data_IF_642804914694
#
_entry.id   IF_642804914694
#
_cell.length_a   1.000
_cell.length_b   1.000
_cell.length_c   1.000
_cell.angle_alpha   90.00
_cell.angle_beta   90.00
_cell.angle_gamma   90.00
#
_symmetry.space_group_name_H-M   'P 1'
#
loop_
_entity.id
_entity.type
_entity.pdbx_description
1 polymer ?
#
# COMPACT_ATOMS: atom_id res chain seq x y z
N UNK A 1 -44.20 61.52 -18.88
CA UNK A 1 -45.44 61.76 -17.69
C UNK A 1 -44.64 60.49 -16.62
N UNK A 2 -44.53 60.88 -15.53
CA UNK A 2 -44.24 60.46 -14.30
C UNK A 2 -45.29 59.66 -13.81
N UNK A 3 -45.60 58.91 -12.29
CA UNK A 3 -45.77 58.34 -11.01
C UNK A 3 -47.03 57.70 -11.52
N UNK A 4 -48.02 56.80 -10.25
CA UNK A 4 -47.14 56.52 -8.90
C UNK A 4 -47.27 55.08 -7.99
N UNK A 5 -46.70 55.14 -7.29
CA UNK A 5 -46.79 53.86 -6.45
C UNK A 5 -47.94 53.54 -5.70
N UNK A 6 -47.82 52.21 -4.71
CA UNK A 6 -48.92 51.73 -4.19
C UNK A 6 -49.07 49.95 -3.60
N UNK A 7 -48.41 49.98 -2.67
CA UNK A 7 -47.93 48.98 -1.89
C UNK A 7 -49.05 47.69 -2.01
N UNK A 8 -48.58 46.10 -1.64
CA UNK A 8 -48.93 45.09 -0.46
C UNK A 8 -48.08 44.22 -1.09
N UNK A 9 -46.82 43.79 -0.15
CA UNK A 9 -46.15 42.34 -0.30
C UNK A 9 -47.12 41.70 1.07
N UNK A 10 -47.58 40.55 1.36
CA UNK A 10 -47.81 39.21 2.14
C UNK A 10 -47.55 38.13 1.40
N UNK A 11 -46.40 37.48 1.34
CA UNK A 11 -46.10 36.00 1.33
C UNK A 11 -44.66 36.25 1.27
N UNK A 12 -44.16 35.08 2.29
CA UNK A 12 -44.37 33.55 2.92
C UNK A 12 -43.22 32.72 3.51
N UNK A 13 -42.73 33.14 3.99
CA UNK A 13 -41.95 31.09 4.23
C UNK A 13 -41.62 30.36 3.28
N UNK A 14 -39.98 31.02 2.65
CA UNK A 14 -38.97 30.07 2.42
C UNK A 14 -37.73 30.84 2.27
N UNK A 15 -36.64 29.90 2.53
CA UNK A 15 -35.36 30.65 2.37
C UNK A 15 -34.87 30.88 3.92
N UNK A 16 -34.83 30.07 5.31
CA UNK A 16 -34.14 31.21 6.18
C UNK A 16 -33.77 29.45 7.03
N UNK A 17 -34.09 28.23 6.10
CA UNK A 17 -33.10 26.89 6.57
C UNK A 17 -31.77 26.19 5.68
N UNK A 18 -31.54 26.93 5.01
CA UNK A 18 -30.35 26.72 4.24
C UNK A 18 -28.92 27.03 5.05
N UNK A 19 -29.39 28.48 5.63
CA UNK A 19 -27.64 29.24 5.82
C UNK A 19 -27.73 28.80 7.86
N UNK A 20 -27.99 27.97 8.22
CA UNK A 20 -27.54 27.61 9.23
C UNK A 20 -26.78 26.58 9.69
N UNK A 21 -26.27 25.68 8.45
CA UNK A 21 -25.14 24.36 8.72
C UNK A 21 -24.11 24.91 8.58
N UNK A 22 -23.53 25.88 8.32
CA UNK A 22 -22.02 26.63 8.31
C UNK A 22 -21.71 27.43 9.68
N UNK A 23 -21.82 27.53 10.80
CA UNK A 23 -20.90 28.47 11.55
C UNK A 23 -20.08 27.66 12.47
N UNK A 24 -19.26 27.95 13.08
CA UNK A 24 -18.17 27.56 14.00
C UNK A 24 -18.83 27.80 15.06
N UNK A 25 -18.55 27.43 16.66
CA UNK A 25 -19.24 28.16 17.79
C UNK A 25 -18.33 29.51 18.57
N UNK A 26 -18.96 30.05 18.58
CA UNK A 26 -18.18 31.27 19.29
C UNK A 26 -16.90 31.09 20.39
N UNK A 27 -16.12 32.09 19.89
CA UNK A 27 -14.71 31.68 21.59
C UNK A 27 -15.75 32.72 22.78
N UNK A 28 -15.69 31.92 23.77
CA UNK A 28 -16.33 32.66 25.11
C UNK A 28 -14.80 33.37 25.86
N UNK A 29 -14.46 34.54 26.02
CA UNK A 29 -13.45 35.01 26.64
C UNK A 29 -14.34 35.33 28.01
N UNK A 30 -13.43 35.10 29.56
CA UNK A 30 -13.42 35.95 30.47
C UNK A 30 -13.26 34.78 31.80
N UNK A 31 -12.73 35.59 32.50
CA UNK A 31 -11.35 35.84 33.24
C UNK A 31 -10.64 35.39 34.35
N UNK A 32 -9.47 35.64 34.58
CA UNK A 32 -7.85 34.76 35.06
C UNK A 32 -8.32 34.18 36.07
N UNK A 33 -7.79 33.42 36.84
CA UNK A 33 -7.41 32.82 38.08
C UNK A 33 -6.76 32.07 38.42
N UNK A 34 -5.17 31.46 38.52
CA UNK A 34 -4.28 30.65 39.23
C UNK A 34 -4.95 29.43 39.74
N UNK A 35 -4.00 28.15 39.36
CA UNK A 35 -3.62 26.93 40.01
C UNK A 35 -3.42 25.51 39.46
N UNK A 36 -2.61 25.18 39.62
CA UNK A 36 -2.03 23.97 39.21
C UNK A 36 -2.64 22.52 39.10
N UNK A 37 -2.69 21.77 38.06
CA UNK A 37 -2.47 20.29 38.14
C UNK A 37 -3.12 19.64 37.02
N UNK A 38 -2.00 18.75 36.73
CA UNK A 38 -2.17 17.80 35.17
C UNK A 38 -2.49 16.35 35.70
N UNK A 39 -4.22 16.01 34.93
CA UNK A 39 -3.77 15.18 34.67
C UNK A 39 -3.10 14.13 33.66
N UNK A 40 -1.99 13.59 33.83
CA UNK A 40 -1.31 12.59 32.96
C UNK A 40 -1.95 11.10 32.41
N UNK A 41 -2.36 11.15 31.49
CA UNK A 41 -2.85 9.73 30.35
C UNK A 41 -1.38 9.12 30.82
N UNK A 42 -2.05 7.43 30.51
CA UNK A 42 -1.05 6.37 31.26
C UNK A 42 -0.50 5.74 29.71
N UNK A 43 0.85 5.94 28.94
CA UNK A 43 1.29 5.14 28.01
C UNK A 43 0.57 3.58 27.80
N UNK A 44 0.68 2.98 27.02
CA UNK A 44 0.10 1.74 26.38
C UNK A 44 1.23 0.56 27.31
N UNK A 45 0.73 -0.17 27.39
CA UNK A 45 2.09 -1.33 28.31
C UNK A 45 3.06 -1.80 27.32
N UNK A 46 4.05 -1.51 27.41
CA UNK A 46 5.27 -2.46 26.70
C UNK A 46 5.54 -3.55 27.26
N UNK A 47 5.39 -4.28 26.20
CA UNK A 47 5.56 -6.12 26.76
C UNK A 47 7.28 -5.83 26.55
N UNK A 48 7.76 -5.95 27.51
CA UNK A 48 9.16 -6.06 28.11
C UNK A 48 9.51 -8.15 27.93
N UNK A 49 10.14 -7.96 26.78
CA UNK A 49 10.77 -9.41 26.44
C UNK A 49 12.14 -9.03 26.79
N UNK A 50 12.34 -9.89 28.61
CA UNK A 50 13.39 -10.00 29.19
C UNK A 50 14.54 -11.17 29.02
N UNK A 51 15.42 -10.57 28.17
CA UNK A 51 16.94 -11.28 27.71
C UNK A 51 17.46 -11.84 29.11
N UNK A 52 17.58 -13.18 29.83
CA UNK A 52 18.03 -12.96 30.73
C UNK A 52 19.41 -13.62 30.50
N UNK A 53 20.70 -13.15 30.81
CA UNK A 53 21.94 -13.75 30.55
C UNK A 53 22.10 -15.00 30.83
N UNK A 54 22.46 -16.22 30.55
CA UNK A 54 23.27 -17.26 30.74
C UNK A 54 24.10 -17.90 30.05
N UNK A 55 25.44 -18.11 30.55
CA UNK A 55 26.47 -18.37 30.14
C UNK A 55 26.61 -20.14 29.67
N UNK A 56 27.31 -19.91 28.27
CA UNK A 56 28.02 -21.40 28.61
C UNK A 56 27.68 -22.15 27.69
N UNK A 57 28.49 -22.12 26.96
CA UNK A 57 28.84 -23.35 25.41
C UNK A 57 29.95 -24.39 26.01
N UNK A 58 28.87 -25.72 25.65
CA UNK A 58 30.45 -27.10 25.55
C UNK A 58 29.36 -28.10 25.22
N UNK A 59 30.01 -29.28 24.17
CA UNK A 59 29.18 -30.24 23.27
C UNK A 59 29.28 -31.82 23.59
N UNK A 60 27.86 -32.58 22.87
CA UNK A 60 27.76 -33.39 22.94
C UNK A 60 28.67 -34.66 22.91
N UNK A 61 28.18 -36.36 23.65
CA UNK A 61 29.17 -37.31 23.49
C UNK A 61 28.55 -38.16 24.63
N UNK A 62 28.79 -39.51 24.26
CA UNK A 62 27.12 -40.34 23.78
C UNK A 62 26.93 -41.64 24.70
N UNK A 63 26.41 -42.52 24.80
CA UNK A 63 25.51 -43.54 24.97
C UNK A 63 26.47 -44.67 25.81
N UNK A 64 26.13 -45.58 26.54
CA UNK A 64 25.78 -46.77 26.00
C UNK A 64 24.59 -47.17 27.77
N UNK A 65 24.05 -47.98 27.55
CA UNK A 65 23.28 -49.47 27.56
C UNK A 65 22.79 -50.46 28.24
N UNK A 66 22.01 -51.62 28.06
CA UNK A 66 21.46 -52.49 28.20
C UNK A 66 20.67 -52.36 29.33
N UNK A 67 19.67 -53.13 29.99
CA UNK A 67 18.99 -54.13 29.81
C UNK A 67 17.77 -54.64 30.62
N UNK A 68 16.45 -55.27 29.95
CA UNK A 68 16.23 -56.41 30.52
C UNK A 68 14.62 -56.45 30.34
N UNK A 69 13.99 -57.40 29.77
CA UNK A 69 13.93 -58.62 29.85
C UNK A 69 12.22 -59.07 30.78
N UNK A 70 11.24 -59.74 30.47
CA UNK A 70 10.51 -60.29 30.21
C UNK A 70 9.19 -60.32 29.51
N UNK A 71 8.57 -61.52 29.04
CA UNK A 71 8.28 -62.45 28.51
C UNK A 71 6.82 -63.08 28.70
N UNK A 72 6.20 -63.68 27.53
CA UNK A 72 5.06 -63.88 27.05
C UNK A 72 4.15 -64.57 26.28
N UNK A 73 4.43 -65.84 25.24
CA UNK A 73 4.08 -66.82 24.91
C UNK A 73 2.65 -66.62 23.71
N UNK A 74 2.52 -67.25 22.79
CA UNK A 74 1.51 -68.67 22.40
C UNK A 74 0.05 -67.50 21.67
N UNK A 75 -0.03 -68.05 20.70
CA UNK A 75 -0.33 -68.76 18.96
C UNK A 75 -1.44 -68.81 18.28
N UNK A 76 -0.97 -68.68 17.19
CA UNK A 76 -1.48 -69.89 15.74
C UNK A 76 -3.10 -68.85 15.21
N UNK A 77 -2.91 -68.66 14.08
CA UNK A 77 -3.51 -69.12 12.76
C UNK A 77 -5.00 -68.49 12.99
N UNK A 78 -5.86 -67.86 12.18
CA UNK A 78 -6.59 -68.24 10.67
C UNK A 78 -6.93 -66.88 9.96
N UNK A 79 -6.76 -67.08 8.53
CA UNK A 79 -6.72 -65.87 7.53
C UNK A 79 -8.75 -66.16 7.36
N UNK A 80 -9.07 -65.25 6.29
CA UNK A 80 -9.33 -63.78 5.97
C UNK A 80 -10.90 -63.53 5.36
N UNK A 81 -11.30 -62.30 5.25
CA UNK A 81 -10.60 -61.38 4.45
C UNK A 81 -11.72 -59.79 4.91
N UNK A 82 -10.45 -58.36 4.79
CA UNK A 82 -11.11 -57.57 3.87
C UNK A 82 -11.56 -55.93 5.18
N UNK A 83 -10.66 -54.75 4.84
CA UNK A 83 -11.00 -53.95 5.06
C UNK A 83 -9.46 -53.25 5.06
N UNK A 84 -9.16 -52.17 4.25
CA UNK A 84 -8.76 -50.55 4.72
C UNK A 84 -7.86 -49.90 5.45
N UNK A 85 -6.60 -49.61 5.47
CA UNK A 85 -6.17 -49.21 5.77
C UNK A 85 -4.69 -48.72 5.80
N UNK A 86 -4.11 -47.32 5.49
CA UNK A 86 -2.65 -47.07 5.59
C UNK A 86 -0.97 -47.64 5.03
N UNK A 87 -0.86 -46.01 4.38
CA UNK A 87 0.39 -45.64 4.20
C UNK A 87 1.42 -46.73 3.52
N UNK A 88 2.36 -46.20 2.11
CA UNK A 88 3.34 -46.42 2.25
C UNK A 88 4.06 -45.12 1.23
N UNK A 89 5.20 -44.85 2.37
CA UNK A 89 5.98 -43.74 1.73
C UNK A 89 6.92 -44.28 0.49
N UNK A 90 7.60 -43.61 -0.05
CA UNK A 90 8.98 -43.38 -0.82
C UNK A 90 9.31 -44.39 -2.03
N UNK A 91 9.64 -43.36 -2.49
CA UNK A 91 11.09 -43.64 -3.71
C UNK A 91 11.62 -42.21 -4.23
N UNK A 92 12.86 -41.63 -3.68
CA UNK A 92 13.47 -40.89 -4.41
C UNK A 92 13.74 -41.00 -5.84
N UNK A 93 13.68 -40.52 -6.84
CA UNK A 93 14.39 -40.62 -8.29
C UNK A 93 14.84 -39.39 -8.20
N UNK A 94 16.08 -39.21 -8.75
CA UNK A 94 16.49 -37.58 -9.25
C UNK A 94 16.23 -37.72 -10.58
N UNK A 95 15.42 -36.60 -11.44
CA UNK A 95 15.47 -36.60 -12.57
C UNK A 95 14.68 -35.35 -13.28
N UNK A 96 15.35 -33.89 -13.92
CA UNK A 96 14.72 -33.02 -14.15
C UNK A 96 12.95 -33.14 -14.93
N UNK A 97 12.25 -32.49 -14.28
CA UNK A 97 11.06 -31.67 -15.04
C UNK A 97 10.23 -31.21 -14.23
N UNK A 98 10.20 -29.61 -14.16
CA UNK A 98 9.34 -29.56 -12.63
C UNK A 98 8.11 -29.53 -13.64
N UNK A 99 6.97 -29.91 -12.44
CA UNK A 99 5.55 -30.39 -12.57
C UNK A 99 5.22 -28.86 -13.21
N UNK A 100 3.77 -28.47 -14.10
CA UNK A 100 3.56 -27.23 -13.83
C UNK A 100 2.59 -26.83 -12.36
N UNK A 101 2.84 -25.66 -11.83
CA UNK A 101 2.35 -25.51 -10.76
C UNK A 101 0.86 -25.35 -10.93
N UNK A 102 0.25 -25.69 -9.86
CA UNK A 102 -1.43 -26.07 -9.68
C UNK A 102 -2.04 -24.66 -10.44
N UNK A 103 -2.86 -24.84 -11.33
CA UNK A 103 -3.50 -23.56 -11.75
C UNK A 103 -4.18 -22.91 -10.72
N UNK A 104 -3.45 -21.74 -11.08
CA UNK A 104 -3.90 -20.57 -10.09
C UNK A 104 -5.55 -20.65 -9.84
N UNK A 105 -6.35 -20.45 -8.87
CA UNK A 105 -7.79 -20.38 -9.01
C UNK A 105 -8.28 -19.31 -8.95
N UNK A 106 -9.13 -18.64 -10.06
CA UNK A 106 -9.27 -17.55 -10.60
C UNK A 106 -10.31 -16.69 -9.96
N UNK A 107 -11.16 -15.79 -9.15
CA UNK A 107 -11.83 -15.71 -8.72
C UNK A 107 -13.14 -14.29 -9.43
N UNK A 108 -14.01 -14.37 -8.95
CA UNK A 108 -14.83 -13.27 -9.48
C UNK A 108 -15.36 -11.66 -8.66
N UNK A 109 -15.07 -10.77 -8.79
CA UNK A 109 -15.26 -9.49 -7.79
C UNK A 109 -16.38 -8.81 -8.22
N UNK A 110 -17.38 -8.73 -7.28
CA UNK A 110 -18.55 -7.74 -7.91
C UNK A 110 -19.07 -7.05 -6.59
N UNK A 111 -19.82 -6.44 -6.86
CA UNK A 111 -20.70 -4.87 -5.55
C UNK A 111 -21.68 -5.36 -5.38
N UNK A 112 -22.35 -5.26 -4.38
CA UNK A 112 -23.67 -5.12 -3.36
C UNK A 112 -24.19 -4.39 -4.15
N UNK A 113 -23.73 -2.89 -5.16
CA UNK A 113 -25.18 -2.46 -5.59
C UNK A 113 -25.75 -3.04 -6.56
N UNK A 114 -25.13 -4.43 -7.75
CA UNK A 114 -25.46 -4.96 -8.22
C UNK A 114 -24.64 -6.17 -8.95
N UNK A 115 -25.17 -7.04 -8.58
CA UNK A 115 -24.33 -8.77 -8.49
C UNK A 115 -24.55 -9.32 -9.50
N UNK A 116 -25.04 -8.39 -10.78
CA UNK A 116 -25.24 -9.14 -12.19
C UNK A 116 -23.59 -8.87 -12.91
N UNK A 117 -23.10 -7.82 -12.34
CA UNK A 117 -22.01 -6.92 -13.17
C UNK A 117 -20.61 -8.01 -12.23
N UNK A 118 -19.53 -7.85 -12.81
CA UNK A 118 -18.22 -8.12 -12.41
C UNK A 118 -17.29 -7.44 -12.90
N UNK A 119 -16.25 -7.34 -12.27
CA UNK A 119 -14.77 -6.66 -12.25
C UNK A 119 -14.09 -7.22 -13.53
N UNK A 120 -13.97 -5.93 -14.25
CA UNK A 120 -13.57 -6.12 -15.66
C UNK A 120 -12.01 -5.31 -15.49
N UNK A 121 -11.35 -5.61 -17.12
CA UNK A 121 -9.90 -4.77 -17.69
C UNK A 121 -10.80 -4.49 -19.26
N UNK A 122 -11.01 -2.78 -19.59
CA UNK A 122 -11.44 -2.44 -20.86
C UNK A 122 -10.88 -1.67 -20.81
N UNK A 123 -10.46 -1.21 -22.11
CA UNK A 123 -9.18 0.24 -22.19
C UNK A 123 -8.42 0.31 -21.06
N UNK A 124 -7.62 -0.37 -20.73
CA UNK A 124 -6.58 -0.06 -19.61
C UNK A 124 -7.39 0.43 -18.39
N UNK A 125 -8.40 0.24 -18.19
CA UNK A 125 -9.11 0.98 -17.06
C UNK A 125 -9.52 -0.50 -16.36
N UNK A 126 -10.08 -0.55 -14.59
CA UNK A 126 -10.90 -1.18 -14.38
C UNK A 126 -12.30 -0.48 -13.97
N UNK A 127 -13.32 -1.48 -14.66
CA UNK A 127 -14.22 -1.25 -15.05
C UNK A 127 -15.46 -2.22 -14.02
N UNK A 128 -16.90 -2.44 -14.00
CA UNK A 128 -17.57 -3.36 -13.75
C UNK A 128 -18.76 -3.41 -15.48
N UNK A 129 -18.27 -4.61 -15.42
CA UNK A 129 -19.26 -5.28 -16.83
C UNK A 129 -20.25 -6.11 -16.49
N UNK A 130 -21.19 -6.45 -17.32
CA UNK A 130 -22.27 -7.19 -17.25
C UNK A 130 -21.33 -8.94 -17.15
N UNK A 131 -21.71 -9.47 -15.91
CA UNK A 131 -21.09 -10.92 -15.27
C UNK A 131 -21.25 -12.05 -16.53
N UNK A 132 -20.71 -12.23 -17.09
CA UNK A 132 -19.55 -12.89 -18.49
C UNK A 132 -18.21 -14.54 -17.90
N UNK A 133 -18.72 -15.40 -17.56
CA UNK A 133 -17.80 -16.13 -16.87
C UNK A 133 -16.88 -16.75 -17.93
N UNK A 134 -17.42 -16.45 -19.45
CA UNK A 134 -15.74 -16.95 -20.16
C UNK A 134 -15.22 -15.60 -20.87
N UNK A 135 -15.72 -14.37 -20.38
CA UNK A 135 -15.08 -13.29 -20.44
C UNK A 135 -13.53 -13.44 -19.41
N UNK A 136 -12.38 -13.79 -19.87
CA UNK A 136 -11.16 -13.77 -19.14
C UNK A 136 -11.13 -12.62 -18.40
N UNK A 137 -11.15 -11.37 -18.85
CA UNK A 137 -10.55 -10.37 -18.63
C UNK A 137 -11.52 -10.08 -17.09
N UNK A 138 -12.53 -10.98 -16.69
CA UNK A 138 -13.24 -10.70 -15.73
C UNK A 138 -12.33 -11.70 -14.09
N UNK A 139 -11.84 -12.68 -15.09
CA UNK A 139 -10.85 -13.59 -14.04
C UNK A 139 -10.08 -12.73 -13.67
N UNK A 140 -9.99 -12.73 -12.19
CA UNK A 140 -8.78 -12.10 -11.51
C UNK A 140 -8.02 -13.37 -9.95
N UNK A 141 -6.80 -13.08 -9.87
CA UNK A 141 -6.26 -13.72 -9.10
C UNK A 141 -5.87 -13.04 -7.93
N UNK A 142 -6.67 -14.13 -6.74
CA UNK A 142 -6.12 -12.90 -5.33
C UNK A 142 -4.94 -13.47 -4.65
N UNK A 143 -3.77 -12.90 -5.03
CA UNK A 143 -2.43 -13.13 -4.58
C UNK A 143 -2.22 -12.89 -2.98
N UNK A 144 -2.38 -13.71 -1.83
CA UNK A 144 -2.03 -13.56 -0.63
C UNK A 144 -0.83 -13.41 -0.22
N UNK A 145 0.33 -13.96 -1.34
CA UNK A 145 1.60 -14.15 -0.17
C UNK A 145 1.97 -13.18 0.22
N UNK A 146 2.01 -12.52 0.68
CA UNK A 146 2.29 -10.99 1.32
C UNK A 146 0.78 -10.91 2.63
N UNK A 147 0.27 -12.09 2.68
CA UNK A 147 -1.09 -12.09 3.88
C UNK A 147 -0.14 -11.99 5.24
N UNK A 148 0.39 -12.69 5.28
CA UNK A 148 1.21 -12.95 6.77
C UNK A 148 1.64 -11.80 7.79
N UNK A 149 2.60 -11.12 6.30
CA UNK A 149 3.26 -10.15 6.86
C UNK A 149 2.96 -8.70 6.92
N UNK A 150 2.23 -8.62 5.81
CA UNK A 150 1.65 -7.24 5.50
C UNK A 150 0.19 -7.30 5.93
N UNK A 151 -0.45 -6.02 7.08
CA UNK A 151 -1.72 -5.68 6.84
C UNK A 151 -1.99 -4.87 6.93
N UNK A 152 -3.03 -4.16 7.20
CA UNK A 152 -3.93 -3.10 7.51
C UNK A 152 -3.64 -2.25 9.01
N UNK A 153 -4.15 -1.43 8.79
CA UNK A 153 -4.12 -1.00 10.41
C UNK A 153 -4.72 -1.50 11.31
N UNK A 154 -6.16 -1.89 10.96
CA UNK A 154 -6.48 -2.64 11.52
C UNK A 154 -6.74 -4.33 11.85
N UNK A 155 -5.35 -4.54 11.37
CA UNK A 155 -4.80 -6.09 11.43
C UNK A 155 -5.25 -7.32 10.59
N UNK A 156 -5.81 -6.40 9.41
CA UNK A 156 -6.65 -7.50 8.18
C UNK A 156 -5.19 -7.59 6.93
N UNK A 157 -5.10 -8.96 6.78
CA UNK A 157 -4.47 -9.55 5.60
C UNK A 157 -4.31 -8.94 4.87
N UNK A 158 -3.16 -8.44 3.73
CA UNK A 158 -3.20 -7.67 2.61
C UNK A 158 -3.26 -9.01 1.32
N UNK A 159 -3.47 -8.66 0.02
CA UNK A 159 -3.80 -9.43 -1.12
C UNK A 159 -3.66 -8.27 -2.30
N UNK A 160 -2.99 -8.95 -3.28
CA UNK A 160 -3.08 -8.41 -4.86
C UNK A 160 -4.19 -8.24 -5.37
N UNK A 161 -4.62 -8.04 -6.29
CA UNK A 161 -5.79 -8.74 -7.31
C UNK A 161 -4.77 -8.13 -8.65
N UNK A 162 -4.75 -9.37 -9.17
CA UNK A 162 -3.90 -9.31 -10.71
C UNK A 162 -5.24 -10.86 -11.75
N UNK A 163 -5.08 -9.09 -12.88
CA UNK A 163 -5.54 -9.75 -14.12
C UNK A 163 -5.23 -11.03 -14.24
N UNK A 164 -6.28 -12.00 -14.76
CA UNK A 164 -4.91 -13.54 -15.08
C UNK A 164 -4.90 -13.49 -16.75
N UNK A 165 -5.27 -12.31 -17.36
CA UNK A 165 -5.20 -12.05 -18.91
C UNK A 165 -3.71 -11.41 -18.64
N UNK A 166 -3.67 -10.30 -18.28
CA UNK A 166 -2.89 -8.86 -18.61
C UNK A 166 -1.42 -9.25 -17.69
N UNK A 167 -1.91 -9.91 -16.77
CA UNK A 167 -0.82 -10.09 -15.96
C UNK A 167 -0.55 -8.69 -14.21
N UNK A 168 -1.67 -7.57 -15.00
CA UNK A 168 -1.89 -6.20 -14.11
C UNK A 168 -1.85 -6.58 -12.83
N UNK A 169 -1.47 -5.62 -11.57
CA UNK A 169 -1.97 -5.60 -10.60
C UNK A 169 -3.12 -4.50 -10.36
N UNK A 170 -3.86 -4.18 -9.74
CA UNK A 170 -5.16 -3.02 -9.79
C UNK A 170 -3.66 -2.07 -8.09
N UNK A 171 -3.37 -1.09 -8.91
CA UNK A 171 -2.97 -0.34 -7.66
C UNK A 171 -3.56 0.92 -7.43
N UNK A 172 -3.22 1.03 -6.37
CA UNK A 172 -3.80 2.42 -5.66
C UNK A 172 -4.01 3.93 -6.36
N UNK A 173 -4.79 4.85 -6.57
CA UNK A 173 -4.78 5.89 -7.14
C UNK A 173 -4.46 7.19 -6.06
N UNK A 174 -4.68 8.71 -7.00
CA UNK A 174 -4.46 9.26 -6.20
C UNK A 174 -5.17 10.23 -5.37
N UNK A 175 -5.88 9.67 -4.70
CA UNK A 175 -6.96 9.82 -4.00
C UNK A 175 -8.14 9.89 -4.38
N UNK A 176 -9.24 10.00 -3.47
CA UNK A 176 -10.58 10.39 -3.25
C UNK A 176 -11.19 10.49 -4.55
N UNK A 177 -12.17 9.61 -5.39
CA UNK A 177 -12.89 10.25 -6.73
C UNK A 177 -11.98 10.10 -8.29
N UNK A 178 -10.40 9.25 -7.76
CA UNK A 178 -9.59 9.13 -8.80
C UNK A 178 -9.78 7.37 -9.30
N UNK A 179 -10.37 6.97 -10.28
CA UNK A 179 -10.10 5.60 -11.09
C UNK A 179 -8.49 4.88 -10.20
N UNK A 180 -9.00 3.94 -10.08
CA UNK A 180 -8.22 2.69 -9.69
C UNK A 180 -7.16 2.27 -11.02
N UNK A 181 -6.12 2.13 -10.90
CA UNK A 181 -5.15 1.87 -12.05
C UNK A 181 -4.37 0.35 -12.13
N UNK A 182 -4.01 0.08 -13.02
CA UNK A 182 -3.31 -1.08 -13.35
C UNK A 182 -1.59 -1.02 -13.54
N UNK A 183 -0.94 -2.15 -12.93
CA UNK A 183 0.90 -1.84 -13.05
C UNK A 183 1.06 -3.49 -13.10
N UNK A 184 1.92 -3.20 -14.36
CA UNK A 184 2.64 -4.50 -14.40
C UNK A 184 2.85 -5.66 -12.98
N UNK A 185 2.03 -6.62 -12.56
CA UNK A 185 2.33 -7.33 -11.33
C UNK A 185 4.15 -7.87 -11.23
N UNK A 186 4.83 -7.64 -9.67
CA UNK A 186 6.06 -8.27 -9.91
C UNK A 186 5.83 -8.82 -8.40
N UNK A 187 5.61 -10.44 -8.40
CA UNK A 187 5.98 -10.51 -6.91
C UNK A 187 7.07 -10.90 -6.48
N UNK A 188 8.05 -10.34 -7.20
CA UNK A 188 9.78 -10.59 -6.04
C UNK A 188 9.65 -10.02 -5.15
N UNK A 189 8.72 -8.82 -4.78
CA UNK A 189 9.29 -7.35 -4.09
C UNK A 189 7.89 -7.35 -3.74
N UNK A 190 7.58 -6.57 -2.76
CA UNK A 190 6.39 -6.08 -2.07
C UNK A 190 6.51 -5.08 -2.22
N UNK A 191 4.96 -4.93 -3.32
CA UNK A 191 4.57 -3.72 -3.63
C UNK A 191 3.64 -3.28 -2.58
N UNK A 192 3.38 -1.81 -1.73
CA UNK A 192 2.16 -2.03 -1.12
C UNK A 192 1.18 -1.32 -2.01
N UNK A 193 1.35 -0.27 -2.76
CA UNK A 193 0.59 0.46 -3.91
C UNK A 193 -0.13 -0.91 -4.55
N UNK A 194 0.09 -1.83 -4.61
CA UNK A 194 -0.99 -2.84 -5.40
C UNK A 194 -1.15 -3.64 -3.75
N UNK A 195 -1.18 -3.04 -2.92
CA UNK A 195 -1.67 -4.68 -2.07
C UNK A 195 -3.37 -3.95 -1.35
N UNK A 196 -4.22 -4.40 -1.20
CA UNK A 196 -6.01 -4.39 -0.56
C UNK A 196 -5.67 -5.14 0.35
N UNK A 197 -6.84 -4.88 1.35
CA UNK A 197 -7.35 -5.07 2.73
C UNK A 197 -9.17 -6.20 2.10
N UNK A 198 -9.36 -7.11 2.93
CA UNK A 198 -10.77 -6.83 2.79
C UNK A 198 -10.95 -6.22 4.64
N UNK A 199 -12.15 -5.31 4.73
CA UNK A 199 -12.32 -5.49 5.92
C UNK A 199 -13.40 -6.87 6.56
N UNK A 200 -13.46 -6.26 7.90
CA UNK A 200 -14.96 -7.14 8.51
C UNK A 200 -16.17 -6.87 7.69
N UNK A 201 -16.90 -8.43 8.03
CA UNK A 201 -18.12 -8.49 7.13
C UNK A 201 -19.23 -7.09 7.46
N UNK A 202 -19.89 -6.53 6.12
CA UNK A 202 -20.38 -5.36 6.45
C UNK A 202 -22.00 -5.84 6.21
N UNK A 203 -22.18 -6.90 6.32
CA UNK A 203 -23.73 -7.38 6.00
C UNK A 203 -23.90 -8.51 4.79
N UNK A 204 -24.03 -9.70 4.77
CA UNK A 204 -24.41 -10.50 4.03
C UNK A 204 -23.56 -11.08 3.33
N UNK A 205 -21.89 -11.27 4.02
CA UNK A 205 -20.67 -11.77 3.54
C UNK A 205 -20.28 -10.58 2.89
N UNK A 206 -20.36 -9.27 2.62
CA UNK A 206 -19.66 -8.16 1.82
C UNK A 206 -19.11 -7.31 2.50
N UNK A 207 -17.37 -6.97 2.31
CA UNK A 207 -16.41 -6.23 2.63
C UNK A 207 -16.21 -5.08 1.93
N UNK A 208 -15.83 -4.26 2.59
CA UNK A 208 -14.90 -2.93 2.50
C UNK A 208 -13.32 -3.87 1.85
N UNK A 209 -13.54 -3.16 0.52
CA UNK A 209 -11.65 -3.71 -0.11
C UNK A 209 -11.31 -2.36 -0.36
N UNK A 210 -10.18 -2.36 0.59
CA UNK A 210 -9.21 -0.88 0.68
C UNK A 210 -7.92 -0.87 0.86
N UNK A 211 -7.77 0.04 0.70
CA UNK A 211 -5.65 0.31 0.71
C UNK A 211 -5.19 0.12 2.01
N UNK A 212 -4.34 -1.44 1.52
CA UNK A 212 -3.51 -1.41 2.55
C UNK A 212 -2.73 -0.37 4.10
N UNK A 213 -2.33 0.69 3.24
CA UNK A 213 -1.86 1.56 3.86
C UNK A 213 -2.37 2.52 4.18
N UNK A 214 -4.09 2.64 3.69
CA UNK A 214 -4.60 3.97 3.66
C UNK A 214 -5.95 3.37 3.84
N UNK A 215 -6.35 2.88 5.03
CA UNK A 215 -7.77 2.43 5.17
C UNK A 215 -9.25 3.65 4.50
N UNK A 216 -8.56 4.88 4.71
CA UNK A 216 -9.53 5.61 4.39
C UNK A 216 -10.23 5.85 2.97
N UNK A 217 -9.36 5.10 2.35
CA UNK A 217 -9.56 4.87 1.31
C UNK A 217 -10.32 3.30 0.54
N UNK A 218 -10.99 3.30 -0.26
CA UNK A 218 -11.37 2.06 -0.56
C UNK A 218 -12.25 1.89 -2.14
N UNK A 219 -12.26 0.76 -2.61
CA UNK A 219 -13.52 0.59 -3.95
C UNK A 219 -14.63 1.06 -3.76
N UNK A 220 -14.70 2.07 -4.81
CA UNK A 220 -16.21 2.28 -5.02
C UNK A 220 -16.31 2.07 -6.52
N UNK A 221 -17.62 1.75 -6.86
CA UNK A 221 -18.02 1.66 -7.98
C UNK A 221 -18.89 3.14 -8.35
N UNK A 222 -18.28 4.03 -9.10
CA UNK A 222 -18.39 5.19 -9.24
C UNK A 222 -19.70 5.51 -9.75
N UNK A 223 -20.71 6.26 -9.18
CA UNK A 223 -21.63 6.95 -9.36
C UNK A 223 -22.96 5.35 -9.74
N UNK A 224 -22.76 4.57 -9.06
CA UNK A 224 -22.87 3.51 -9.06
C UNK A 224 -24.26 2.77 -7.97
N UNK A 225 -24.34 3.75 -7.10
CA UNK A 225 -25.56 3.73 -5.77
C UNK A 225 -27.17 4.26 -6.80
N UNK A 226 -27.92 3.72 -5.99
CA UNK A 226 -29.33 4.26 -6.91
C UNK A 226 -29.56 5.54 -6.90
N UNK A 227 -28.60 6.63 -6.62
CA UNK A 227 -29.15 7.80 -6.66
C UNK A 227 -28.45 8.87 -7.89
N UNK A 228 -27.65 7.98 -8.25
CA UNK A 228 -26.91 7.98 -9.33
C UNK A 228 -26.87 7.40 -10.57
N UNK A 229 -28.02 6.71 -10.65
CA UNK A 229 -28.34 6.05 -11.87
C UNK A 229 -28.04 4.38 -11.63
N UNK A 230 -27.19 3.81 -10.75
CA UNK A 230 -26.82 2.63 -10.22
C UNK A 230 -25.71 1.97 -11.14
N UNK A 231 -25.01 0.80 -10.87
CA UNK A 231 -24.26 0.19 -11.89
C UNK A 231 -24.66 -0.12 -13.23
N UNK A 232 -23.79 -0.13 -14.11
CA UNK A 232 -24.36 -0.08 -15.49
C UNK A 232 -22.61 -0.75 -16.51
N UNK A 233 -22.80 -1.51 -17.95
CA UNK A 233 -21.72 -1.40 -18.41
C UNK A 233 -20.87 -0.13 -18.40
N UNK A 234 -19.67 -0.52 -18.39
CA UNK A 234 -18.02 0.49 -17.87
C UNK A 234 -18.38 1.91 -16.80
N UNK A 235 -19.43 0.84 -15.61
CA UNK A 235 -18.74 1.81 -13.83
C UNK A 235 -17.36 1.68 -13.94
N UNK A 236 -16.74 2.59 -13.57
CA UNK A 236 -15.61 2.37 -13.21
C UNK A 236 -15.17 2.57 -12.15
N UNK A 237 -13.95 1.88 -11.23
CA UNK A 237 -14.02 1.65 -9.76
C UNK A 237 -13.01 2.71 -9.67
N UNK A 238 -12.99 3.89 -8.65
CA UNK A 238 -12.74 4.56 -8.07
C UNK A 238 -12.08 4.28 -6.90
N UNK A 239 -11.18 5.18 -6.12
CA UNK A 239 -10.79 4.98 -4.98
C UNK A 239 -11.93 5.90 -3.81
N UNK A 240 -12.49 6.06 -2.70
CA UNK A 240 -13.56 7.00 -2.11
C UNK A 240 -13.32 6.79 -0.64
N UNK A 241 -13.79 7.81 -0.02
CA UNK A 241 -14.14 7.79 1.45
C UNK A 241 -14.94 6.45 1.84
N UNK A 242 -14.77 6.08 2.75
CA UNK A 242 -15.97 4.63 3.41
C UNK A 242 -17.61 5.62 3.67
N UNK A 243 -18.46 5.63 2.67
CA UNK A 243 -19.59 6.36 2.88
C UNK A 243 -21.22 4.68 2.88
N UNK A 244 -20.30 3.93 3.74
CA UNK A 244 -21.12 2.41 3.70
C UNK A 244 -22.14 2.01 2.63
N UNK A 245 -22.12 2.76 1.32
CA UNK A 245 -23.20 2.68 0.66
C UNK A 245 -22.88 1.23 -0.20
N UNK A 246 -23.90 0.91 -0.72
CA UNK A 246 -23.96 -0.75 -1.14
C UNK A 246 -22.88 -0.72 -2.71
N UNK A 247 -22.66 0.46 -3.11
CA UNK A 247 -21.54 0.63 -4.68
C UNK A 247 -19.93 0.59 -3.72
N UNK A 248 -19.83 0.16 -2.78
CA UNK A 248 -18.43 0.23 -2.11
C UNK A 248 -18.03 -1.16 -1.22
N UNK A 249 -19.59 -2.61 -1.42
CA UNK A 249 -19.10 -3.45 -1.01
C UNK A 249 -19.11 -4.10 -1.87
N UNK A 250 -18.02 -5.23 -1.39
CA UNK A 250 -17.84 -6.35 -2.66
C UNK A 250 -17.43 -7.70 -2.30
N UNK A 251 -17.92 -8.58 -2.70
CA UNK A 251 -17.52 -9.95 -2.59
C UNK A 251 -16.46 -10.28 -3.96
N UNK A 252 -15.48 -11.09 -3.10
CA UNK A 252 -14.35 -11.62 -3.80
C UNK A 252 -15.19 -13.36 -3.63
N UNK A 253 -15.67 -13.66 -4.96
CA UNK A 253 -15.59 -15.28 -5.06
C UNK A 253 -15.14 -16.38 -5.81
N UNK A 254 -14.37 -17.49 -5.27
CA UNK A 254 -14.15 -18.05 -6.50
C UNK A 254 -15.10 -18.30 -7.90
N UNK A 255 -14.47 -18.67 -8.81
CA UNK A 255 -14.98 -18.98 -10.19
C UNK A 255 -15.15 -20.32 -10.34
N UNK A 256 -16.46 -20.75 -9.83
CA UNK A 256 -16.87 -22.85 -9.29
C UNK A 256 -16.06 -23.02 -10.41
N UNK A 257 -15.65 -24.31 -10.92
CA UNK A 257 -14.87 -24.77 -11.99
C UNK A 257 -15.29 -25.04 -12.98
N UNK A 258 -15.64 -24.13 -13.68
CA UNK A 258 -15.74 -25.05 -15.48
C UNK A 258 -14.75 -24.82 -16.49
N UNK A 259 -13.84 -25.95 -15.86
CA UNK A 259 -12.73 -26.32 -17.25
C UNK A 259 -13.82 -27.14 -18.67
N UNK A 260 -13.97 -26.10 -19.43
CA UNK A 260 -13.78 -26.50 -20.49
C UNK A 260 -13.01 -26.19 -21.79
N UNK A 261 -11.79 -26.69 -22.05
CA UNK A 261 -10.91 -26.55 -22.76
C UNK A 261 -11.65 -26.90 -24.22
N UNK A 262 -10.84 -25.88 -24.82
CA UNK A 262 -10.96 -26.40 -26.33
C UNK A 262 -8.55 -26.58 -26.83
N UNK A 263 -8.49 -27.54 -27.82
CA UNK A 263 -7.29 -27.66 -28.15
C UNK A 263 -6.83 -27.13 -29.02
N UNK A 264 -5.41 -26.63 -29.10
CA UNK A 264 -4.45 -26.11 -29.50
C UNK A 264 -4.72 -26.66 -31.24
N UNK A 265 -4.55 -25.61 -31.97
CA UNK A 265 -4.13 -25.67 -33.23
C UNK A 265 -2.85 -24.82 -33.69
N UNK A 266 -1.67 -25.04 -34.01
CA UNK A 266 -0.29 -24.33 -34.45
C UNK A 266 -0.87 -23.62 -35.23
N UNK A 267 -0.03 -22.37 -35.49
CA UNK A 267 0.32 -21.25 -36.78
C UNK A 267 1.23 -20.65 -36.07
N UNK A 268 2.39 -21.31 -36.06
CA UNK A 268 3.59 -20.07 -36.48
C UNK A 268 3.73 -19.08 -37.39
N UNK A 269 3.18 -18.15 -37.14
CA UNK A 269 4.32 -16.87 -38.10
C UNK A 269 4.77 -15.50 -37.58
N UNK A 270 6.03 -16.01 -37.95
CA UNK A 270 7.53 -15.13 -37.21
C UNK A 270 7.04 -13.71 -37.99
N UNK A 271 6.76 -12.94 -36.99
CA UNK A 271 7.19 -11.37 -37.42
C UNK A 271 8.34 -11.01 -36.41
N UNK A 272 8.84 -9.97 -36.58
CA UNK A 272 10.65 -9.80 -36.30
C UNK A 272 10.36 -9.05 -34.69
N UNK A 273 11.07 -9.61 -33.62
CA UNK A 273 11.21 -8.26 -32.70
C UNK A 273 12.28 -7.08 -32.99
N UNK A 274 11.50 -6.53 -32.67
CA UNK A 274 12.58 -4.75 -32.94
C UNK A 274 12.88 -4.40 -31.93
N UNK A 275 13.90 -4.89 -31.50
CA UNK A 275 14.91 -4.11 -30.60
C UNK A 275 14.96 -2.78 -30.64
N UNK A 276 13.63 -2.51 -29.17
CA UNK A 276 13.81 -0.63 -29.20
C UNK A 276 15.22 -0.64 -28.22
N UNK A 277 16.39 -0.34 -28.65
CA UNK A 277 17.74 -0.04 -28.38
C UNK A 277 17.54 1.55 -29.24
N UNK A 278 17.20 2.55 -28.91
CA UNK A 278 17.38 4.05 -29.30
C UNK A 278 17.09 4.64 -27.89
N UNK A 279 18.05 5.10 -28.16
CA UNK A 279 18.68 6.48 -26.87
C UNK A 279 17.82 7.93 -28.14
N UNK A 280 16.76 7.99 -27.07
CA UNK A 280 16.30 9.14 -27.66
C UNK A 280 16.45 10.00 -26.29
N UNK A 281 17.78 11.15 -27.12
CA UNK A 281 17.92 12.34 -25.85
C UNK A 281 16.29 13.46 -26.04
N UNK A 282 15.72 13.63 -25.44
CA UNK A 282 14.67 14.21 -24.87
C UNK A 282 14.96 15.70 -24.97
N UNK A 283 14.68 16.39 -25.10
CA UNK A 283 14.95 18.05 -25.04
C UNK A 283 15.29 18.26 -24.19
N UNK A 284 16.79 18.88 -23.50
CA UNK A 284 17.69 19.40 -22.74
C UNK A 284 17.04 20.29 -22.05
N UNK A 285 16.41 20.02 -20.89
CA UNK A 285 15.70 20.70 -20.01
C UNK A 285 16.46 21.26 -19.35
N UNK A 286 16.38 22.58 -18.82
CA UNK A 286 17.63 23.38 -17.93
C UNK A 286 17.87 22.81 -17.04
N UNK A 287 19.29 22.61 -16.23
CA UNK A 287 19.22 22.17 -15.39
C UNK A 287 18.44 22.21 -14.31
N UNK A 288 17.79 21.85 -13.97
CA UNK A 288 16.57 21.85 -12.42
C UNK A 288 17.66 22.06 -11.40
N UNK A 289 17.44 22.73 -10.23
CA UNK A 289 18.56 22.85 -8.90
C UNK A 289 18.18 22.33 -8.36
N UNK A 290 19.53 21.82 -7.97
CA UNK A 290 19.23 20.62 -6.93
C UNK A 290 19.24 20.85 -5.69
N UNK A 291 18.88 20.13 -4.74
CA UNK A 291 18.70 20.30 -2.97
C UNK A 291 19.65 19.09 -2.27
N UNK A 292 19.92 19.39 -1.00
CA UNK A 292 20.51 18.61 0.26
C UNK A 292 19.64 18.56 0.67
N UNK A 293 19.46 17.05 1.16
CA UNK A 293 18.80 16.75 2.46
C UNK A 293 19.23 16.02 3.51
N UNK A 294 18.90 16.79 4.60
CA UNK A 294 19.74 15.85 5.52
C UNK A 294 18.85 16.38 7.29
N UNK A 295 18.61 15.69 8.28
CA UNK A 295 18.33 15.24 9.38
C UNK A 295 18.99 15.84 10.53
N UNK A 296 17.83 16.68 11.59
CA UNK A 296 18.67 17.60 12.62
C UNK A 296 19.61 16.24 13.82
N UNK A 297 19.20 15.10 13.22
CA UNK A 297 20.25 14.25 14.05
C UNK A 297 21.28 14.35 13.88
N UNK A 298 22.09 14.36 12.60
CA UNK A 298 23.49 15.18 12.55
C UNK A 298 23.42 15.94 11.01
N UNK A 299 23.89 17.26 10.79
CA UNK A 299 23.62 17.96 9.70
C UNK A 299 24.86 17.58 8.53
N UNK A 300 26.12 16.90 9.66
CA UNK A 300 27.17 16.56 8.53
C UNK A 300 26.76 15.30 7.66
N UNK A 301 25.59 14.95 7.56
CA UNK A 301 25.57 13.98 6.51
C UNK A 301 24.44 14.44 5.50
N UNK A 302 24.37 14.06 4.49
CA UNK A 302 23.42 14.26 3.80
C UNK A 302 22.23 13.19 2.94
N UNK A 303 21.31 12.94 2.76
CA UNK A 303 20.69 11.62 1.50
C UNK A 303 21.09 11.30 0.76
N UNK A 304 21.83 10.03 0.35
CA UNK A 304 22.15 9.48 -0.58
C UNK A 304 21.99 8.24 -1.56
N UNK A 305 22.21 7.92 -2.41
CA UNK A 305 22.08 6.49 -3.18
C UNK A 305 23.39 6.01 -2.97
N UNK A 306 23.65 4.16 -2.54
CA UNK A 306 24.57 3.63 -2.61
C UNK A 306 24.12 2.15 -3.21
N UNK A 307 24.72 1.50 -3.65
CA UNK A 307 24.15 -0.03 -3.72
C UNK A 307 22.86 -0.01 -4.07
N UNK A 308 22.03 1.22 -4.59
CA UNK A 308 20.46 1.01 -5.01
C UNK A 308 19.70 1.06 -3.90
N UNK A 309 20.32 1.62 -2.92
CA UNK A 309 19.42 1.80 -1.65
C UNK A 309 19.54 3.93 -1.22
N UNK A 310 18.78 4.05 -0.52
CA UNK A 310 18.37 5.29 0.04
C UNK A 310 19.14 5.36 1.91
N UNK A 311 20.41 6.01 2.44
CA UNK A 311 20.95 6.45 3.07
C UNK A 311 21.17 7.88 3.30
N UNK A 312 21.96 7.78 4.46
CA UNK A 312 23.16 8.90 4.94
C UNK A 312 24.38 8.77 5.03
N UNK A 313 25.18 10.05 4.18
CA UNK A 313 26.25 9.51 4.41
C UNK A 313 27.47 10.72 4.63
N UNK A 314 28.60 11.08 4.53
CA UNK A 314 28.86 12.24 5.27
C UNK A 314 28.93 13.27 3.79
N UNK A 315 28.44 14.65 4.23
CA UNK A 315 28.20 15.30 3.18
C UNK A 315 29.50 15.82 2.34
N UNK A 316 29.24 15.45 0.99
CA UNK A 316 30.43 15.88 0.34
C UNK A 316 29.76 16.50 -0.97
N UNK A 317 29.52 17.90 -1.23
CA UNK A 317 29.39 18.45 -2.31
C UNK A 317 29.36 18.16 -3.87
N UNK A 318 31.17 17.33 -4.08
CA UNK A 318 31.40 16.39 -5.16
C UNK A 318 30.53 15.25 -5.56
N UNK A 319 29.64 14.41 -4.17
CA UNK A 319 29.52 13.72 -4.59
C UNK A 319 27.95 13.88 -4.93
N UNK A 320 27.89 13.54 -6.36
CA UNK A 320 26.47 13.94 -7.46
C UNK A 320 25.22 13.09 -6.65
N UNK A 321 25.61 11.75 -6.33
CA UNK A 321 24.65 10.89 -5.50
C UNK A 321 23.57 11.26 -4.14
N UNK A 322 24.30 12.36 -3.87
CA UNK A 322 23.55 13.48 -2.49
C UNK A 322 22.82 14.68 -3.13
N UNK A 323 22.78 14.87 -4.62
CA UNK A 323 22.42 15.82 -5.67
C UNK A 323 20.42 15.69 -5.72
N UNK A 324 19.69 15.68 -5.45
CA UNK A 324 18.31 15.57 -5.69
C UNK A 324 17.75 16.66 -6.31
N UNK A 325 16.33 16.35 -6.92
CA UNK A 325 15.60 17.00 -7.29
C UNK A 325 14.62 17.26 -6.38
N UNK A 326 13.79 18.09 -6.07
CA UNK A 326 12.67 18.42 -5.44
C UNK A 326 11.74 18.76 -6.80
N UNK A 327 11.07 17.87 -7.25
CA UNK A 327 9.91 18.11 -8.09
C UNK A 327 8.56 18.40 -7.63
N UNK A 328 8.13 19.75 -8.25
CA UNK A 328 6.67 20.28 -7.41
C UNK A 328 5.62 20.37 -8.25
N UNK A 329 5.76 19.75 -8.94
CA UNK A 329 4.95 19.54 -10.27
C UNK A 329 3.40 19.37 -9.97
N UNK A 330 3.11 18.63 -9.08
CA UNK A 330 1.82 18.40 -8.55
C UNK A 330 1.80 18.58 -7.06
N UNK A 331 2.30 19.91 -6.81
CA UNK A 331 2.15 20.56 -5.59
C UNK A 331 0.38 21.20 -5.40
N UNK A 332 0.20 21.60 -6.64
CA UNK A 332 -1.01 22.41 -6.59
C UNK A 332 -2.02 21.57 -6.80
N UNK A 333 -2.30 20.23 -7.00
CA UNK A 333 -3.08 19.14 -7.29
C UNK A 333 -3.36 18.39 -6.19
N UNK A 334 -1.96 17.63 -5.58
CA UNK A 334 -1.80 16.67 -4.87
C UNK A 334 -1.64 17.32 -3.50
N UNK A 335 -2.12 17.33 -2.34
CA UNK A 335 -1.94 17.77 -0.96
C UNK A 335 -1.97 16.73 -0.10
N UNK A 336 -1.20 16.50 1.11
CA UNK A 336 -1.65 15.72 2.12
C UNK A 336 -3.08 16.12 3.13
N UNK A 337 -3.80 15.03 3.91
CA UNK A 337 -4.50 14.57 4.86
C UNK A 337 -4.64 16.51 5.48
N UNK A 338 -3.53 17.41 5.55
CA UNK A 338 -3.40 18.35 6.40
C UNK A 338 -3.04 19.49 5.57
N UNK A 339 -3.55 19.22 3.75
CA UNK A 339 -3.13 20.61 3.01
C UNK A 339 -2.36 20.66 2.43
N UNK A 340 -0.70 20.13 3.32
CA UNK A 340 0.36 20.52 2.76
C UNK A 340 0.32 19.90 1.14
N UNK A 341 1.12 20.78 0.34
CA UNK A 341 1.78 20.44 -1.06
C UNK A 341 2.71 19.17 -1.02
N UNK A 342 2.20 18.55 -2.17
CA UNK A 342 3.09 17.12 -2.59
C UNK A 342 4.26 18.12 -3.21
N UNK A 343 5.51 16.78 -3.21
CA UNK A 343 6.63 16.55 -4.33
C UNK A 343 7.07 15.35 -4.19
N UNK A 344 7.58 15.28 -5.04
CA UNK A 344 8.58 14.03 -5.48
C UNK A 344 10.49 14.30 -5.01
N UNK A 345 11.19 13.56 -4.42
CA UNK A 345 12.34 13.94 -4.80
C UNK A 345 12.62 12.39 -5.44
N UNK A 346 13.98 12.95 -6.33
CA UNK A 346 14.29 12.41 -7.07
C UNK A 346 15.72 12.66 -7.74
N UNK A 347 16.34 11.42 -7.70
CA UNK A 347 17.98 12.01 -7.81
C UNK A 347 18.55 12.41 -9.28
N UNK A 348 19.38 13.37 -9.07
CA UNK A 348 20.11 13.90 -9.77
C UNK A 348 20.60 12.47 -11.06
N UNK A 349 21.18 11.85 -10.28
CA UNK A 349 22.43 10.82 -11.38
C UNK A 349 21.35 9.84 -11.61
N UNK A 350 20.70 8.81 -11.40
CA UNK A 350 20.12 8.15 -11.19
C UNK A 350 18.60 8.17 -11.78
N UNK A 351 18.17 9.33 -11.35
CA UNK A 351 16.33 9.53 -12.10
C UNK A 351 15.60 8.94 -11.44
N UNK A 352 16.13 8.47 -10.29
CA UNK A 352 15.25 7.43 -9.51
C UNK A 352 14.20 8.21 -8.75
N UNK A 353 13.13 8.51 -8.17
CA UNK A 353 12.14 9.34 -7.34
C UNK A 353 12.04 7.93 -5.98
N UNK A 354 12.32 8.63 -4.79
CA UNK A 354 11.79 7.87 -3.17
C UNK A 354 10.19 7.75 -3.22
N UNK A 355 10.48 6.34 -3.28
CA UNK A 355 9.07 5.36 -3.44
C UNK A 355 8.43 5.05 -1.66
N UNK A 356 7.49 5.22 -1.36
CA UNK A 356 6.97 4.59 -0.34
C UNK A 356 7.45 3.01 -0.52
N UNK A 357 7.73 2.22 1.44
CA UNK A 357 7.59 1.35 1.97
C UNK A 357 6.02 0.85 2.33
N UNK A 358 6.81 -0.72 3.05
CA UNK A 358 5.67 -1.71 3.05
C UNK A 358 5.56 -1.54 4.95
N UNK A 359 5.41 -0.04 5.08
CA UNK A 359 4.52 0.41 6.67
C UNK A 359 5.93 0.77 7.31
N UNK A 360 5.40 1.00 8.64
CA UNK A 360 6.88 1.44 9.88
C UNK A 360 8.45 0.28 9.37
N UNK A 361 8.82 0.92 9.76
CA UNK A 361 10.54 0.32 10.02
C UNK A 361 11.23 -0.20 9.02
N UNK A 362 9.79 0.08 7.95
CA UNK A 362 10.78 -0.48 6.30
C UNK A 362 11.76 0.16 5.80
N UNK A 363 12.88 0.20 5.22
CA UNK A 363 13.40 0.70 4.21
C UNK A 363 12.98 1.54 2.69
N UNK A 364 12.63 2.95 2.78
CA UNK A 364 12.73 3.58 1.23
C UNK A 364 13.00 3.39 0.36
N UNK A 365 12.27 2.77 -0.98
CA UNK A 365 12.71 2.33 -1.86
C UNK A 365 12.95 3.54 -3.24
N UNK A 366 13.53 3.03 -4.35
CA UNK A 366 13.66 3.60 -5.39
C UNK A 366 12.72 3.09 -6.45
N UNK A 367 12.80 3.90 -7.20
CA UNK A 367 12.23 3.25 -8.83
C UNK A 367 12.09 4.61 -9.39
N UNK A 368 12.06 4.12 -11.05
CA UNK A 368 12.40 5.21 -11.90
C UNK A 368 11.33 6.11 -11.86
N UNK A 369 11.55 7.33 -12.21
CA UNK A 369 10.74 8.44 -11.85
C UNK A 369 9.83 8.95 -13.71
N UNK A 370 8.56 8.54 -13.52
CA UNK A 370 7.87 9.07 -14.38
C UNK A 370 7.17 10.33 -14.55
N UNK A 371 8.09 11.56 -14.55
CA UNK A 371 7.16 12.70 -14.69
C UNK A 371 5.75 13.25 -15.66
N UNK A 372 5.58 12.28 -16.78
CA UNK A 372 3.67 12.65 -16.98
C UNK A 372 2.72 11.83 -16.38
N UNK A 373 3.52 11.16 -15.43
CA UNK A 373 2.13 10.37 -14.86
C UNK A 373 2.11 10.66 -13.26
N UNK A 374 1.36 10.85 -12.71
CA UNK A 374 0.95 10.76 -11.33
C UNK A 374 1.00 9.74 -10.24
N UNK A 375 2.11 9.31 -9.84
CA UNK A 375 2.46 8.29 -8.59
C UNK A 375 2.46 9.10 -7.75
N UNK A 376 1.13 8.60 -6.44
CA UNK A 376 1.14 9.06 -5.13
C UNK A 376 2.35 8.37 -4.52
N UNK A 377 2.65 7.16 -4.74
CA UNK A 377 3.73 6.17 -3.98
C UNK A 377 5.03 6.61 -4.15
N UNK A 378 5.29 7.81 -4.63
CA UNK A 378 6.37 8.73 -4.75
C UNK A 378 6.34 10.29 -4.59
N UNK A 379 5.26 10.50 -3.82
CA UNK A 379 4.91 11.60 -3.39
C UNK A 379 5.00 12.07 -2.38
N UNK A 380 5.65 13.12 -1.64
CA UNK A 380 5.92 12.78 -0.45
C UNK A 380 5.66 14.62 0.22
N UNK A 381 5.39 15.24 1.46
CA UNK A 381 4.99 16.59 1.57
C UNK A 381 5.82 16.47 3.35
N UNK A 382 6.04 17.91 2.94
CA UNK A 382 6.62 18.50 4.33
C UNK A 382 5.61 19.24 5.25
N UNK A 383 5.84 18.73 6.29
CA UNK A 383 4.82 19.27 7.73
C UNK A 383 4.35 20.60 7.86
N UNK A 384 4.29 21.26 8.69
CA UNK A 384 4.31 22.56 9.49
C UNK A 384 6.10 22.66 10.27
N UNK A 385 6.54 23.39 10.44
CA UNK A 385 8.04 23.60 11.29
C UNK A 385 7.73 23.01 12.46
N UNK A 386 8.68 21.97 13.03
CA UNK A 386 8.63 21.55 14.05
C UNK A 386 10.21 22.24 15.02
N UNK A 387 10.56 23.47 14.70
CA UNK A 387 11.68 23.70 15.24
C UNK A 387 12.57 24.38 14.21
N UNK A 388 13.04 25.80 14.40
CA UNK A 388 14.56 25.93 13.40
C UNK A 388 14.41 25.75 11.89
N UNK A 389 13.36 25.51 11.63
CA UNK A 389 13.27 25.28 9.37
C UNK A 389 13.23 24.25 9.32
N UNK A 390 13.19 22.79 10.11
CA UNK A 390 13.40 21.54 10.25
C UNK A 390 11.79 20.96 10.22
N UNK A 391 11.51 20.19 9.30
CA UNK A 391 10.17 19.44 8.83
C UNK A 391 9.77 18.03 8.98
N UNK A 392 9.02 17.47 9.38
CA UNK A 392 8.47 15.88 8.93
C UNK A 392 8.71 15.57 6.90
N UNK A 393 9.30 14.82 6.58
CA UNK A 393 9.41 14.71 5.07
C UNK A 393 8.03 13.45 5.30
N UNK A 394 6.57 13.14 4.89
CA UNK A 394 5.48 12.02 5.01
C UNK A 394 5.43 11.83 3.24
N UNK A 395 4.23 10.79 3.46
CA UNK A 395 3.85 10.15 2.78
C UNK A 395 2.74 11.01 2.53
N UNK A 396 1.90 11.43 1.18
CA UNK A 396 1.54 12.29 0.93
C UNK A 396 0.17 11.85 1.51
N UNK A 397 -0.77 10.82 1.01
CA UNK A 397 -1.56 9.89 1.16
C UNK A 397 -1.45 8.77 2.57
N UNK A 398 -0.21 8.88 3.89
CA UNK A 398 -0.58 8.50 4.74
C UNK A 398 0.31 9.51 5.44
N UNK A 399 -0.48 10.45 6.33
CA UNK A 399 1.03 11.41 6.82
C UNK A 399 1.22 10.39 8.34
N UNK A 400 0.60 9.44 8.64
CA UNK A 400 1.10 8.86 10.01
C UNK A 400 2.32 8.10 9.74
N UNK A 401 3.17 8.12 9.32
CA UNK A 401 4.21 7.19 8.62
C UNK A 401 5.74 8.63 7.92
N UNK A 402 6.66 8.59 8.10
CA UNK A 402 7.17 9.51 7.49
C UNK A 402 8.55 8.99 7.97
N UNK A 403 9.49 9.98 6.92
CA UNK A 403 11.25 9.68 6.82
C UNK A 403 11.66 9.10 8.27
N UNK A 404 12.46 8.48 8.64
CA UNK A 404 13.27 7.98 9.66
C UNK A 404 14.85 7.88 9.55
N UNK A 405 15.71 8.50 9.96
CA UNK A 405 16.89 8.12 9.83
C UNK A 405 16.94 6.81 10.93
N UNK A 406 17.31 5.29 10.65
CA UNK A 406 16.64 4.50 11.49
C UNK A 406 18.36 4.31 12.63
N UNK A 407 17.78 4.20 13.41
CA UNK A 407 18.60 4.08 14.81
C UNK A 407 19.56 5.10 14.53
N UNK A 408 19.23 6.69 14.24
CA UNK A 408 20.02 7.73 13.96
C UNK A 408 20.03 8.61 15.06
N UNK A 409 18.95 8.37 16.59
CA UNK A 409 19.25 9.07 17.48
C UNK A 409 19.89 8.50 17.93
N UNK A 410 20.66 9.67 19.21
CA UNK A 410 22.03 9.42 20.32
C UNK A 410 21.73 7.96 21.22
N UNK A 411 20.60 7.69 21.63
CA UNK A 411 20.16 6.25 22.29
C UNK A 411 20.60 5.28 21.25
N UNK A 412 20.52 5.05 20.06
CA UNK A 412 21.06 4.02 19.52
C UNK A 412 22.20 3.81 18.40
N UNK A 413 23.39 5.09 18.85
CA UNK A 413 24.51 5.14 18.19
C UNK A 413 24.73 6.56 17.29
N UNK A 414 23.34 6.81 17.05
CA UNK A 414 23.59 8.57 16.02
C UNK A 414 23.75 7.72 14.41
N UNK A 415 23.50 9.01 13.80
CA UNK A 415 23.47 8.75 12.60
C UNK A 415 25.16 8.62 11.87
N UNK A 416 25.24 7.78 11.23
CA UNK A 416 26.52 7.20 10.94
C UNK A 416 26.73 6.76 9.49
N UNK A 417 27.80 6.90 8.46
CA UNK A 417 27.60 6.64 7.14
C UNK A 417 27.31 5.69 7.23
N UNK A 418 26.31 5.16 6.36
CA UNK A 418 25.32 3.41 6.41
C UNK A 418 23.70 4.07 6.89
N UNK A 419 23.51 5.09 7.39
CA UNK A 419 22.55 4.95 8.19
C UNK A 419 21.15 4.95 7.06
N UNK A 420 20.51 3.83 7.03
CA UNK A 420 19.04 3.61 5.96
C UNK A 420 18.12 4.87 6.68
N UNK A 421 17.69 4.80 5.46
CA UNK A 421 16.03 5.90 5.52
C UNK A 421 15.14 5.32 5.64
N UNK A 422 14.17 4.66 6.92
CA UNK A 422 12.79 3.97 6.84
C UNK A 422 11.68 4.67 7.04
N UNK A 423 10.55 4.43 6.96
CA UNK A 423 9.20 4.48 7.39
C UNK A 423 9.10 4.41 9.18
N UNK A 424 8.45 5.75 9.85
CA UNK A 424 8.56 5.19 11.01
C UNK A 424 6.84 6.03 11.59
N UNK A 425 6.58 6.11 12.66
CA UNK A 425 5.42 6.59 12.97
C UNK A 425 5.81 8.38 13.80
N UNK A 426 5.50 9.35 13.96
CA UNK A 426 6.14 10.62 14.28
C UNK A 426 6.32 10.33 15.50
N UNK A 427 7.53 9.70 16.16
CA UNK A 427 8.01 10.35 17.41
C UNK A 427 8.65 11.23 18.27
N UNK A 428 8.21 12.55 17.02
CA UNK A 428 8.98 13.55 17.21
C UNK A 428 10.77 13.31 17.48
N UNK A 429 11.10 12.63 17.53
CA UNK A 429 12.77 12.77 17.34
C UNK A 429 13.19 13.57 16.28
N UNK A 430 14.91 13.48 16.38
CA UNK A 430 15.92 14.27 16.12
C UNK A 430 15.88 13.83 14.10
N UNK A 431 16.17 12.93 14.41
CA UNK A 431 16.07 12.13 13.31
C UNK A 431 14.62 11.59 13.09
N UNK A 432 14.27 12.45 13.01
CA UNK A 432 12.73 12.35 11.97
C UNK A 432 12.47 13.80 11.22
N UNK A 433 13.31 14.85 11.38
CA UNK A 433 13.15 16.23 11.40
C UNK A 433 14.42 16.29 10.24
N UNK A 434 14.07 16.88 9.17
CA UNK A 434 14.38 17.01 8.05
C UNK A 434 14.40 18.58 7.34
N UNK A 435 15.28 18.73 6.86
CA UNK A 435 15.81 20.11 5.80
C UNK A 435 15.92 19.80 4.50
N UNK A 436 15.35 20.49 3.63
CA UNK A 436 15.73 20.66 2.29
C UNK A 436 15.93 21.70 1.85
N UNK A 437 17.31 21.97 1.08
CA UNK A 437 17.93 23.26 1.03
C UNK A 437 18.83 23.21 -0.45
N UNK A 438 18.52 24.01 -0.83
CA UNK A 438 19.74 24.36 -2.26
C UNK A 438 21.29 23.94 -2.02
N UNK A 439 21.98 22.88 -2.92
CA UNK A 439 22.47 21.98 -2.49
C UNK A 439 23.60 23.13 -3.48
#
# INVERSE_FOLDING_TARGET
MEFPFGHHHHHGRRDEEEEQRYRPPPCNDRPGGEGYGNPAYPPPPTHHVSHEVGYGYEPPRPYPGAGYGEGGYSGHHNRPPCSSGVHHVGHESWGGGGSPAPPQLTVRIFTKAEENYALSIRDGNVILAPANPRDEYQHWIKDMRYANNVKDEEGFPSFALVNKVTGQAIKHSIGATHPVRLIRYNPDYVDESVLWTESADTGGDFRCIRMVNNIRLNFDAFHGDEDHGGVRDGTTVVLWEWLKGKNQRWKILPYSGHHNRPPYSSGVHHVGHESWGGGARGPRTPPQPTVRIFTKAEENYSLSIRDGSVMLAPANPRDEYQHWIKDMRYAHNVKDEQGFPSFALVNKVTGQAIKHSIGATHPVRLIRYNPDYVDESVLWTESADTGEGFRCIRMVNNIRLNFDAFHGDKDHGGVRDGTTVVLWEWLKGKNQRWKILPY
#
